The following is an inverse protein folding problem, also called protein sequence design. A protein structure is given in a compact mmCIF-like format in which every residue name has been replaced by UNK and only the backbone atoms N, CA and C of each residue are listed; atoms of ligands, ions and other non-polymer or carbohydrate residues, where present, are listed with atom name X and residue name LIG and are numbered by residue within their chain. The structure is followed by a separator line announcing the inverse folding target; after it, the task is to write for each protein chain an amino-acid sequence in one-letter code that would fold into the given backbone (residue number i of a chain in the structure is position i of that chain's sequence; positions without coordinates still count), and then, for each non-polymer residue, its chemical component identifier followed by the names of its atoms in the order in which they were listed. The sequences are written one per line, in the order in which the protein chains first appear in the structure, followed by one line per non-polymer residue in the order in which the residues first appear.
data_IF_374282359810
#
_entry.id   IF_374282359810
#
_cell.length_a   1.000
_cell.length_b   1.000
_cell.length_c   1.000
_cell.angle_alpha   90.00
_cell.angle_beta   90.00
_cell.angle_gamma   90.00
#
_symmetry.space_group_name_H-M   'P 1'
#
loop_
_entity.id
_entity.type
_entity.pdbx_description
1 polymer ?
#
# COMPACT_ATOMS: atom_id res chain seq x y z
N UNK A 1 -38.36 -9.05 11.71
CA UNK A 1 -38.30 -8.31 10.17
C UNK A 1 -37.36 -6.64 10.64
N UNK A 2 -37.75 -6.16 12.16
CA UNK A 2 -37.77 -4.66 12.32
C UNK A 2 -36.06 -4.98 12.86
N UNK A 3 -36.31 -5.86 13.66
CA UNK A 3 -34.94 -6.00 14.33
C UNK A 3 -33.70 -6.00 13.99
N UNK A 4 -33.82 -7.05 12.68
CA UNK A 4 -32.64 -7.06 11.79
C UNK A 4 -32.75 -5.77 10.79
N UNK A 5 -33.63 -5.21 10.56
CA UNK A 5 -33.13 -3.62 10.26
C UNK A 5 -32.69 -2.77 10.54
N UNK A 6 -32.98 -2.82 11.74
CA UNK A 6 -32.52 -1.78 12.71
C UNK A 6 -31.03 -2.07 13.18
N UNK A 7 -30.31 -3.62 13.46
CA UNK A 7 -29.38 -4.13 13.31
C UNK A 7 -28.28 -3.61 12.39
N UNK A 8 -28.75 -3.60 10.75
CA UNK A 8 -28.43 -3.70 9.82
C UNK A 8 -27.92 -1.71 9.56
N UNK A 9 -28.78 -1.48 9.58
CA UNK A 9 -28.61 0.21 9.55
C UNK A 9 -27.39 0.53 10.99
N UNK A 10 -27.42 0.15 11.62
CA UNK A 10 -26.73 0.24 12.23
C UNK A 10 -25.04 -0.29 12.85
N UNK A 11 -24.70 -1.59 11.47
CA UNK A 11 -24.05 -1.97 10.81
C UNK A 11 -23.22 -1.00 10.04
N UNK A 12 -24.23 -0.64 9.10
CA UNK A 12 -23.70 0.37 8.42
C UNK A 12 -23.20 1.68 8.99
N UNK A 13 -24.10 2.69 10.06
CA UNK A 13 -23.63 3.53 10.05
C UNK A 13 -22.67 2.94 11.01
N UNK A 14 -22.10 2.65 11.72
CA UNK A 14 -21.28 2.35 12.48
C UNK A 14 -19.36 1.59 11.37
N UNK A 15 -19.80 1.22 10.47
CA UNK A 15 -18.66 0.90 8.82
C UNK A 15 -18.61 2.16 8.70
N UNK A 16 -19.67 3.12 8.18
CA UNK A 16 -19.21 4.45 7.76
C UNK A 16 -18.27 5.92 8.64
N UNK A 17 -18.79 5.42 9.78
CA UNK A 17 -18.36 6.20 10.94
C UNK A 17 -17.05 6.04 11.43
N UNK A 18 -16.37 4.58 11.09
CA UNK A 18 -15.35 4.13 11.11
C UNK A 18 -14.24 4.57 10.16
N UNK A 19 -14.81 4.34 8.78
CA UNK A 19 -14.00 4.73 8.15
C UNK A 19 -13.89 6.21 7.44
N UNK A 20 -14.77 7.06 7.77
CA UNK A 20 -14.74 8.95 8.37
C UNK A 20 -13.70 9.03 9.36
N UNK A 21 -14.14 8.69 10.30
CA UNK A 21 -13.03 8.92 11.42
C UNK A 21 -11.88 8.22 11.47
N UNK A 22 -11.44 7.47 10.36
CA UNK A 22 -10.04 6.71 10.16
C UNK A 22 -9.22 8.03 8.85
N UNK A 23 -10.42 7.70 8.23
CA UNK A 23 -10.25 8.77 6.88
C UNK A 23 -9.50 10.12 7.42
N UNK A 24 -10.32 10.70 8.65
CA UNK A 24 -10.21 11.89 9.37
C UNK A 24 -8.74 12.07 9.72
N UNK A 25 -8.32 11.05 10.90
CA UNK A 25 -7.36 10.81 11.83
C UNK A 25 -6.15 10.70 10.71
N UNK A 26 -6.29 9.85 9.71
CA UNK A 26 -4.98 9.99 8.13
C UNK A 26 -4.73 11.31 7.73
N UNK A 27 -5.67 12.12 7.49
CA UNK A 27 -5.55 13.71 7.18
C UNK A 27 -5.02 14.56 8.25
N UNK A 28 -5.49 14.36 9.23
CA UNK A 28 -5.60 15.12 10.24
C UNK A 28 -3.62 15.07 11.26
N UNK A 29 -3.40 13.76 11.05
CA UNK A 29 -1.88 13.90 11.46
C UNK A 29 -0.77 13.50 10.60
N UNK A 30 -1.11 12.80 9.52
CA UNK A 30 -0.09 12.29 8.48
C UNK A 30 -0.11 13.21 7.19
N UNK A 31 -1.01 14.19 7.51
CA UNK A 31 -1.74 14.77 5.76
C UNK A 31 -1.70 14.95 4.63
N UNK A 32 -0.85 13.07 4.42
CA UNK A 32 -0.74 12.43 3.06
C UNK A 32 -1.29 10.80 3.16
N UNK A 33 -2.53 10.74 2.83
CA UNK A 33 -3.29 9.42 2.43
C UNK A 33 -2.34 8.86 1.07
N UNK A 34 -1.18 7.70 1.15
CA UNK A 34 -0.38 6.95 0.23
C UNK A 34 -1.45 5.82 0.55
N UNK A 35 -2.20 5.67 -0.65
CA UNK A 35 -3.01 4.27 -0.96
C UNK A 35 -2.35 3.41 -1.48
N UNK A 36 -1.16 3.65 -2.70
CA UNK A 36 -0.74 2.53 -3.30
C UNK A 36 0.72 1.86 -2.64
N UNK A 37 0.60 2.21 -1.51
CA UNK A 37 1.71 1.68 0.20
C UNK A 37 1.27 0.19 -0.53
N UNK A 38 0.41 -0.22 -0.39
CA UNK A 38 -0.02 -1.86 -0.49
C UNK A 38 0.57 -2.49 -1.59
N UNK A 39 0.58 -1.84 -2.82
CA UNK A 39 1.54 -2.51 -3.72
C UNK A 39 2.36 -2.16 -3.97
N UNK A 40 3.33 -1.16 -3.55
CA UNK A 40 4.57 -1.05 -3.60
C UNK A 40 4.95 -2.53 -2.28
N UNK A 41 4.41 -2.95 -1.41
CA UNK A 41 4.64 -4.14 -0.68
C UNK A 41 4.29 -5.38 -1.40
N UNK A 42 3.09 -5.24 -2.27
CA UNK A 42 2.95 -6.70 -3.30
C UNK A 42 4.36 -6.77 -4.32
N UNK A 43 4.71 -5.63 -4.44
CA UNK A 43 5.91 -5.86 -5.43
C UNK A 43 7.42 -6.51 -4.43
N UNK A 44 7.72 -5.84 -3.80
CA UNK A 44 8.26 -6.37 -2.77
C UNK A 44 8.31 -7.33 -2.52
N UNK A 45 6.88 -7.93 -2.01
CA UNK A 45 7.08 -9.54 -1.96
C UNK A 45 7.05 -10.51 -2.79
N UNK A 46 6.56 -10.33 -4.46
CA UNK A 46 6.61 -10.86 -5.82
C UNK A 46 8.35 -10.78 -5.85
N UNK A 47 9.13 -9.59 -5.95
CA UNK A 47 10.53 -9.92 -6.17
C UNK A 47 11.47 -11.05 -4.92
N UNK A 48 11.00 -10.98 -3.71
CA UNK A 48 11.46 -11.97 -2.81
C UNK A 48 10.99 -13.25 -2.94
N UNK A 49 9.96 -13.28 -3.52
CA UNK A 49 9.36 -14.81 -3.93
C UNK A 49 10.26 -15.41 -5.31
N UNK A 50 10.11 -13.88 -6.31
CA UNK A 50 10.96 -14.49 -7.78
C UNK A 50 12.45 -14.99 -7.00
N UNK A 51 13.50 -14.21 -6.61
CA UNK A 51 14.48 -14.45 -6.40
C UNK A 51 14.56 -15.60 -5.47
N UNK A 52 13.90 -16.34 -4.24
CA UNK A 52 13.75 -17.65 -3.49
C UNK A 52 13.41 -18.86 -4.50
N UNK A 53 12.78 -18.48 -5.75
CA UNK A 53 12.48 -19.31 -6.56
C UNK A 53 13.68 -20.05 -7.14
N UNK A 54 14.22 -19.00 -8.06
CA UNK A 54 16.13 -19.18 -8.16
C UNK A 54 16.68 -19.54 -7.90
N UNK A 55 16.69 -19.20 -6.40
CA UNK A 55 17.99 -20.08 -5.46
C UNK A 55 16.97 -21.40 -5.14
N UNK A 56 15.99 -22.05 -5.04
CA UNK A 56 15.65 -23.13 -5.02
C UNK A 56 15.93 -23.93 -6.10
N UNK A 57 15.80 -23.35 -7.61
CA UNK A 57 16.29 -24.07 -8.43
C UNK A 57 17.66 -24.70 -8.63
N UNK A 58 18.43 -23.19 -8.34
CA UNK A 58 20.07 -23.38 -8.04
C UNK A 58 20.25 -24.74 -6.71
N UNK A 59 19.37 -25.23 -6.20
CA UNK A 59 19.66 -25.99 -5.06
C UNK A 59 20.49 -25.23 -3.86
N UNK A 60 19.96 -23.98 -3.46
CA UNK A 60 19.97 -23.50 -2.19
C UNK A 60 19.33 -23.90 -1.00
N UNK A 61 20.51 -23.94 -0.37
CA UNK A 61 19.96 -24.71 1.63
C UNK A 61 18.95 -23.58 1.80
N UNK A 62 17.84 -24.17 2.44
CA UNK A 62 16.92 -23.11 3.26
C UNK A 62 17.62 -22.14 4.33
N UNK A 63 18.35 -22.10 4.48
CA UNK A 63 19.27 -21.31 5.64
C UNK A 63 19.44 -19.80 4.85
N UNK A 64 20.09 -20.13 3.56
CA UNK A 64 20.64 -18.78 2.36
C UNK A 64 18.95 -18.14 1.68
N UNK A 65 17.81 -18.81 1.90
CA UNK A 65 17.04 -17.97 1.67
C UNK A 65 16.45 -17.27 2.85
N UNK A 66 17.19 -16.95 4.00
CA UNK A 66 16.41 -16.15 4.51
C UNK A 66 17.43 -14.81 4.61
N UNK A 67 18.82 -14.77 3.89
CA UNK A 67 19.28 -14.04 3.69
C UNK A 67 18.80 -12.96 2.54
N UNK A 68 17.75 -13.70 1.93
CA UNK A 68 17.17 -13.04 0.37
C UNK A 68 16.11 -12.02 0.58
N UNK A 69 15.77 -12.33 1.94
CA UNK A 69 14.54 -11.43 2.63
C UNK A 69 14.51 -9.82 2.13
N UNK A 70 15.92 -9.61 2.47
CA UNK A 70 16.37 -8.08 2.62
C UNK A 70 15.80 -7.25 0.71
N UNK A 71 16.36 -8.68 0.20
CA UNK A 71 15.93 -8.26 -1.46
C UNK A 71 15.24 -8.03 -2.06
N UNK A 72 13.43 -8.05 -1.70
CA UNK A 72 12.45 -7.25 -1.37
C UNK A 72 12.11 -6.23 -1.11
N UNK A 73 12.86 -5.74 0.54
CA UNK A 73 12.70 -4.80 0.81
C UNK A 73 13.75 -3.78 0.35
N UNK A 74 15.01 -3.97 -0.30
CA UNK A 74 15.83 -2.59 -1.42
C UNK A 74 14.87 -2.80 -2.55
N UNK A 75 14.47 -3.46 -3.34
CA UNK A 75 13.19 -3.20 -4.35
C UNK A 75 12.16 -2.52 -4.26
N UNK A 76 11.71 -2.51 -3.40
CA UNK A 76 10.03 -1.81 -2.59
C UNK A 76 10.93 -0.34 -2.23
N UNK A 77 11.66 -0.33 -1.39
CA UNK A 77 13.08 0.64 -1.19
C UNK A 77 13.43 1.83 -2.88
N UNK A 78 13.77 1.23 -3.41
CA UNK A 78 14.12 1.40 -4.83
C UNK A 78 13.31 1.75 -5.54
N UNK A 79 12.21 1.39 -5.85
CA UNK A 79 10.29 1.73 -6.13
C UNK A 79 9.88 2.49 -5.63
N UNK A 80 9.78 2.96 -4.02
CA UNK A 80 9.57 4.04 -3.41
C UNK A 80 10.32 5.43 -3.58
N UNK A 81 11.49 4.97 -3.34
CA UNK A 81 12.45 6.32 -3.87
C UNK A 81 12.30 6.83 -5.01
N UNK A 82 12.01 5.83 -6.24
CA UNK A 82 11.55 6.32 -7.44
C UNK A 82 10.44 7.58 -7.50
N UNK A 83 9.34 6.63 -6.72
CA UNK A 83 7.89 7.35 -6.75
C UNK A 83 8.20 8.47 -6.22
N UNK A 84 8.89 8.33 -4.77
CA UNK A 84 8.46 9.67 -4.11
C UNK A 84 9.31 10.92 -4.91
N UNK A 85 10.47 10.85 -5.51
CA UNK A 85 10.92 11.59 -6.06
C UNK A 85 10.48 12.48 -7.54
N UNK A 86 9.98 11.43 -7.64
CA UNK A 86 9.87 11.67 -9.45
C UNK A 86 7.92 12.07 -9.15
N UNK A 87 7.17 11.82 -8.28
CA UNK A 87 5.69 12.12 -8.14
C UNK A 87 5.04 12.57 -6.79
N UNK A 88 5.64 12.11 -5.69
CA UNK A 88 5.21 13.01 -4.67
C UNK A 88 5.79 14.04 -4.38
N UNK A 89 7.17 14.24 -4.27
CA UNK A 89 7.97 15.68 -3.81
C UNK A 89 7.31 17.04 -4.62
N UNK A 90 7.34 17.12 -6.21
CA UNK A 90 6.71 17.88 -6.49
C UNK A 90 5.09 18.39 -6.57
N UNK A 91 4.27 17.10 -6.01
CA UNK A 91 2.90 17.41 -5.53
C UNK A 91 2.59 17.79 -4.03
N UNK A 92 3.40 17.59 -2.71
CA UNK A 92 3.58 17.80 -1.70
C UNK A 92 3.34 19.61 -1.56
N UNK A 93 3.39 20.51 -2.63
CA UNK A 93 3.17 21.89 -2.39
C UNK A 93 1.96 22.42 -2.64
N UNK A 94 1.48 21.10 -3.27
CA UNK A 94 0.14 21.47 -3.98
C UNK A 94 -1.15 21.57 -2.95
N UNK A 95 -2.50 21.74 -2.62
CA UNK A 95 -3.55 20.98 -1.78
C UNK A 95 -3.18 19.27 -1.84
N UNK A 96 -4.18 18.97 -0.54
CA UNK A 96 -4.15 17.82 -0.06
C UNK A 96 -5.22 17.00 -1.42
N UNK A 97 -6.13 17.47 -2.13
CA UNK A 97 -6.96 17.21 -2.79
C UNK A 97 -6.21 16.87 -3.86
N UNK A 98 -5.40 17.31 -4.33
CA UNK A 98 -4.26 16.55 -5.58
C UNK A 98 -3.43 15.84 -5.15
N UNK A 99 -2.55 15.89 -3.72
CA UNK A 99 -2.11 14.38 -3.54
C UNK A 99 -2.69 13.22 -3.52
N UNK A 100 -4.08 13.26 -3.10
CA UNK A 100 -4.82 12.31 -3.09
C UNK A 100 -5.24 11.45 -4.33
N UNK A 101 -5.61 12.33 -5.83
CA UNK A 101 -6.03 12.14 -6.43
C UNK A 101 -4.69 11.19 -7.07
N UNK A 102 -3.55 12.25 -6.99
CA UNK A 102 -2.13 11.39 -7.48
C UNK A 102 -2.07 10.07 -6.89
N UNK A 103 -2.05 9.68 -5.38
CA UNK A 103 -1.77 8.50 -5.19
C UNK A 103 -2.89 7.65 -5.19
N UNK A 104 -3.99 7.84 -5.68
CA UNK A 104 -4.88 7.36 -6.56
C UNK A 104 -5.01 6.92 -7.88
N UNK A 105 -4.68 7.82 -8.24
CA UNK A 105 -4.07 7.23 -9.92
C UNK A 105 -2.62 6.45 -10.02
N UNK A 106 -1.91 6.73 -8.89
CA UNK A 106 -0.45 5.70 -8.43
C UNK A 106 -1.30 4.41 -8.17
N UNK A 107 -1.93 4.06 -7.22
CA UNK A 107 -2.99 2.97 -6.92
C UNK A 107 -3.45 2.26 -8.16
N UNK A 108 -3.84 2.87 -9.03
CA UNK A 108 -4.53 2.07 -10.16
C UNK A 108 -3.44 1.71 -11.35
N UNK A 109 -2.48 2.56 -11.40
CA UNK A 109 -1.63 2.09 -12.47
C UNK A 109 -1.07 0.57 -11.84
N UNK A 110 -0.71 0.60 -10.63
CA UNK A 110 -0.38 -0.19 -9.83
C UNK A 110 -0.99 -1.61 -9.94
N UNK A 111 -1.77 -1.19 -9.51
CA UNK A 111 -3.45 -2.40 -9.71
C UNK A 111 -3.42 -3.22 -10.98
N UNK A 112 -3.15 -2.43 -12.06
CA UNK A 112 -3.32 -2.54 -13.13
C UNK A 112 -1.68 -3.82 -13.97
N UNK A 113 -1.34 -3.41 -13.31
CA UNK A 113 0.71 -4.13 -13.75
C UNK A 113 0.41 -5.58 -13.24
#
# INVERSE_FOLDING_TARGET
MFVIHTLNTLLYTSVLFLIAGGLSLIYGVMRILNLAHGNLYALGAFVTAWVVGLALEAGAPVAVLFLLLPAGALAAAACGALIERTLLRPFYKRPEEYQLLMTFGLLMILEDL
#
